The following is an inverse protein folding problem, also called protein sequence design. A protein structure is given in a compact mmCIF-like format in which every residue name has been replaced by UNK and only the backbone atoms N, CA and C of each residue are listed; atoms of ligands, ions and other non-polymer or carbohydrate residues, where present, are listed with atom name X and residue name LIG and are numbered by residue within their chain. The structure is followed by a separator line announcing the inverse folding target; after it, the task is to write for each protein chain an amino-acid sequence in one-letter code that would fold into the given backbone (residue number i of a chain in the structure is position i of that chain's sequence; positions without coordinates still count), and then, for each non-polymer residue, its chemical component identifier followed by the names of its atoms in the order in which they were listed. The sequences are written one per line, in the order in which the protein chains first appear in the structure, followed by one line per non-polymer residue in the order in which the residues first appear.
data_IF_812599651861
#
_entry.id   IF_812599651861
#
_cell.length_a   1.000
_cell.length_b   1.000
_cell.length_c   1.000
_cell.angle_alpha   90.00
_cell.angle_beta   90.00
_cell.angle_gamma   90.00
#
_symmetry.space_group_name_H-M   'P 1'
#
loop_
_entity.id
_entity.type
_entity.pdbx_description
1 polymer ?
#
# COMPACT_ATOMS: atom_id res chain seq x y z
N UNK A 1 -32.02 -3.71 -19.21
CA UNK A 1 -30.79 -4.01 -20.41
C UNK A 1 -29.54 -4.14 -19.28
N UNK A 2 -28.59 -4.76 -19.56
CA UNK A 2 -27.67 -5.48 -18.30
C UNK A 2 -26.32 -5.00 -18.23
N UNK A 3 -26.41 -2.89 -17.28
CA UNK A 3 -25.31 -2.95 -17.05
C UNK A 3 -25.27 -2.38 -15.37
N UNK A 4 -25.19 -3.29 -14.53
CA UNK A 4 -24.57 -2.89 -13.31
C UNK A 4 -24.66 -4.23 -12.62
N UNK A 5 -23.97 -5.45 -13.30
CA UNK A 5 -24.15 -6.81 -12.19
C UNK A 5 -22.72 -6.91 -11.41
N UNK A 6 -21.90 -5.66 -11.38
CA UNK A 6 -20.34 -5.83 -10.69
C UNK A 6 -20.78 -4.22 -9.81
N UNK A 7 -20.82 -3.80 -8.52
CA UNK A 7 -20.14 -2.70 -8.44
C UNK A 7 -18.92 -1.97 -8.12
N UNK A 8 -19.05 -1.02 -8.50
CA UNK A 8 -17.86 -0.22 -9.24
C UNK A 8 -16.68 -0.47 -8.10
N UNK A 9 -16.88 -0.71 -6.69
CA UNK A 9 -16.03 -1.13 -5.70
C UNK A 9 -15.08 -2.23 -5.82
N UNK A 10 -16.08 -3.45 -6.74
CA UNK A 10 -15.34 -4.87 -6.56
C UNK A 10 -14.70 -4.55 -7.73
N UNK A 11 -14.72 -3.94 -9.05
CA UNK A 11 -13.97 -3.73 -10.06
C UNK A 11 -12.45 -2.69 -9.32
N UNK A 12 -12.66 -2.34 -8.64
CA UNK A 12 -10.97 -1.76 -8.09
C UNK A 12 -10.98 -2.27 -7.35
N UNK A 13 -11.40 -3.38 -6.32
CA UNK A 13 -10.76 -4.51 -5.87
C UNK A 13 -10.16 -5.29 -6.54
N UNK A 14 -10.62 -5.68 -7.54
CA UNK A 14 -10.22 -6.45 -8.56
C UNK A 14 -8.75 -6.07 -8.78
N UNK A 15 -8.80 -4.99 -9.86
CA UNK A 15 -7.64 -4.26 -9.81
C UNK A 15 -6.53 -3.84 -9.35
N UNK A 16 -7.07 -3.44 -7.69
CA UNK A 16 -5.86 -3.63 -7.05
C UNK A 16 -5.20 -4.80 -6.93
N UNK A 17 -5.88 -5.75 -6.56
CA UNK A 17 -5.34 -7.21 -6.55
C UNK A 17 -4.54 -7.92 -7.85
N UNK A 18 -4.99 -7.41 -9.00
CA UNK A 18 -4.19 -7.64 -9.84
C UNK A 18 -3.06 -6.59 -10.10
N UNK A 19 -3.04 -5.68 -9.45
CA UNK A 19 -1.53 -4.97 -9.52
C UNK A 19 -0.69 -5.46 -8.88
N UNK A 20 -0.89 -5.81 -7.55
CA UNK A 20 -0.45 -6.60 -6.57
C UNK A 20 0.10 -7.47 -7.11
N UNK A 21 -0.51 -8.62 -7.36
CA UNK A 21 0.21 -9.53 -8.20
C UNK A 21 0.90 -9.73 -9.64
N UNK A 22 0.83 -8.77 -10.33
CA UNK A 22 1.31 -7.50 -11.20
C UNK A 22 2.83 -7.50 -10.87
N UNK A 23 2.83 -6.76 -9.72
CA UNK A 23 4.36 -6.06 -9.14
C UNK A 23 4.95 -7.35 -8.19
N UNK A 24 4.18 -7.96 -7.65
CA UNK A 24 4.71 -9.77 -7.17
C UNK A 24 5.73 -10.42 -8.12
N UNK A 25 4.93 -10.60 -9.40
CA UNK A 25 5.42 -11.56 -10.64
C UNK A 25 6.60 -10.50 -10.98
N UNK A 26 6.64 -9.54 -11.05
CA UNK A 26 7.65 -8.18 -11.54
C UNK A 26 8.91 -8.78 -10.09
N UNK A 27 8.32 -8.73 -9.29
CA UNK A 27 9.60 -8.96 -8.17
C UNK A 27 10.16 -10.38 -8.57
N UNK A 28 9.24 -11.73 -8.45
CA UNK A 28 9.96 -12.38 -8.79
C UNK A 28 10.70 -12.81 -10.00
N UNK A 29 10.44 -11.63 -10.94
CA UNK A 29 11.44 -11.99 -11.90
C UNK A 29 12.91 -12.20 -11.78
N UNK A 30 13.73 -12.66 -11.82
CA UNK A 30 14.93 -12.65 -11.22
C UNK A 30 16.02 -11.72 -12.38
N UNK A 31 15.72 -10.97 -12.15
CA UNK A 31 16.51 -9.71 -12.51
C UNK A 31 18.12 -9.01 -12.90
N UNK A 32 18.56 -9.98 -11.46
CA UNK A 32 20.18 -10.05 -10.95
C UNK A 32 20.50 -10.97 -10.23
N UNK A 33 21.79 -11.67 -10.69
CA UNK A 33 22.72 -12.29 -10.01
C UNK A 33 23.63 -12.06 -9.19
N UNK A 34 23.51 -11.02 -8.79
CA UNK A 34 25.08 -10.18 -7.86
C UNK A 34 24.29 -10.15 -6.19
N UNK A 35 24.65 -10.14 -5.49
CA UNK A 35 24.53 -9.64 -4.45
C UNK A 35 23.72 -8.25 -3.94
N UNK A 36 22.83 -7.91 -3.75
CA UNK A 36 22.05 -6.51 -4.06
C UNK A 36 22.43 -5.64 -3.22
N UNK A 37 23.58 -4.68 -3.68
CA UNK A 37 24.01 -3.56 -3.43
C UNK A 37 23.04 -2.35 -3.29
N UNK A 38 21.93 -2.30 -3.44
CA UNK A 38 20.79 -1.62 -3.96
C UNK A 38 19.43 -1.88 -3.54
N UNK A 39 18.76 -1.99 -2.63
CA UNK A 39 17.67 -2.06 -2.16
C UNK A 39 16.29 -1.51 -2.74
N UNK A 40 15.78 -2.09 -3.75
CA UNK A 40 14.87 -1.12 -4.50
C UNK A 40 13.44 -0.96 -3.90
N UNK A 41 12.30 0.01 -4.30
CA UNK A 41 11.57 0.18 -3.93
C UNK A 41 10.47 -0.52 -3.39
N UNK A 42 9.47 -1.02 -2.07
CA UNK A 42 8.42 -1.63 -2.03
C UNK A 42 7.03 -1.04 -2.49
N UNK A 43 7.10 -1.23 -4.06
CA UNK A 43 5.59 -1.06 -4.30
C UNK A 43 4.55 -1.46 -3.93
N UNK A 44 4.61 -2.10 -3.25
CA UNK A 44 3.01 -3.27 -2.93
C UNK A 44 2.82 -1.79 -1.79
N UNK A 45 3.82 -2.00 -0.75
CA UNK A 45 3.59 -1.15 0.35
C UNK A 45 3.25 0.59 -0.54
N UNK A 46 4.21 1.40 -1.03
CA UNK A 46 4.12 2.06 -1.52
C UNK A 46 1.75 2.38 -2.56
N UNK A 47 1.58 1.21 -3.15
CA UNK A 47 0.57 1.41 -3.57
C UNK A 47 -0.54 0.94 -2.98
N UNK A 48 -0.49 0.13 -1.54
CA UNK A 48 -1.24 -0.25 -0.49
C UNK A 48 -1.62 1.35 -0.19
N UNK A 49 -0.99 1.83 0.81
CA UNK A 49 -1.01 2.93 1.10
C UNK A 49 -1.23 4.16 0.41
N UNK A 50 -1.25 4.27 -0.85
CA UNK A 50 -1.86 5.83 -1.67
C UNK A 50 -3.06 5.48 -1.86
N UNK A 51 -3.90 3.87 -1.75
CA UNK A 51 -5.16 3.68 -2.26
C UNK A 51 -5.96 3.54 -1.17
N UNK A 52 -5.14 3.59 0.62
CA UNK A 52 -5.74 3.62 1.77
C UNK A 52 -6.07 4.69 1.95
N UNK A 53 -5.23 5.60 1.51
CA UNK A 53 -5.55 7.29 2.03
C UNK A 53 -6.27 7.44 0.87
N UNK A 54 -6.47 7.59 -0.17
CA UNK A 54 -7.39 8.30 -1.04
C UNK A 54 -8.81 7.70 -1.09
N UNK A 55 -8.92 6.59 -1.00
CA UNK A 55 -10.22 5.73 -1.22
C UNK A 55 -10.52 4.56 -0.13
N UNK A 56 -10.11 4.49 0.77
CA UNK A 56 -10.29 3.90 1.62
C UNK A 56 -11.06 2.09 1.67
N UNK A 57 -12.12 2.28 0.94
CA UNK A 57 -13.33 1.53 0.45
C UNK A 57 -12.75 0.75 -0.43
N UNK A 58 -11.83 0.62 -1.57
CA UNK A 58 -11.39 0.16 -1.94
C UNK A 58 -10.09 -0.93 -1.80
N UNK A 59 -9.91 -0.77 -0.59
CA UNK A 59 -8.25 -1.88 -0.12
C UNK A 59 -8.87 -1.67 1.22
N UNK A 60 -9.67 -3.86 1.19
CA UNK A 60 -10.25 -4.05 2.53
C UNK A 60 -9.18 -4.28 3.17
N UNK A 61 -8.87 -4.12 4.51
CA UNK A 61 -7.57 -5.02 5.56
C UNK A 61 -7.35 -6.26 4.67
N UNK A 62 -8.54 -7.18 4.76
CA UNK A 62 -8.48 -8.23 4.75
C UNK A 62 -7.85 -8.83 3.89
N UNK A 63 -8.06 -8.10 2.51
CA UNK A 63 -7.41 -8.53 1.36
C UNK A 63 -5.67 -8.23 1.18
N UNK A 64 -5.03 -6.89 1.54
CA UNK A 64 -4.01 -6.28 2.25
C UNK A 64 -3.72 -7.31 3.07
N UNK A 65 -4.33 -8.16 4.10
CA UNK A 65 -3.75 -8.91 4.78
C UNK A 65 -3.56 -10.21 4.23
N UNK A 66 -4.49 -11.27 2.96
CA UNK A 66 -4.01 -11.82 2.15
C UNK A 66 -2.68 -11.61 1.50
N UNK A 67 -3.09 -10.70 0.70
CA UNK A 67 -1.86 -10.37 -0.51
C UNK A 67 -0.09 -10.26 0.45
N UNK A 68 -0.46 -9.56 1.29
CA UNK A 68 0.74 -9.22 2.18
C UNK A 68 1.30 -10.78 2.87
N UNK A 69 0.76 -11.50 3.57
CA UNK A 69 0.58 -12.91 3.56
C UNK A 69 1.46 -14.12 2.95
N UNK A 70 0.67 -13.70 1.54
CA UNK A 70 1.44 -14.35 0.51
C UNK A 70 2.67 -14.19 -0.09
N UNK A 71 2.98 -12.68 0.25
CA UNK A 71 4.08 -12.24 -0.05
C UNK A 71 5.19 -12.60 0.66
N UNK A 72 5.36 -12.88 1.85
CA UNK A 72 5.39 -13.14 2.83
C UNK A 72 5.80 -14.86 2.58
N UNK A 73 5.64 -15.61 2.01
CA UNK A 73 5.15 -16.95 2.20
C UNK A 73 5.87 -16.90 0.73
N UNK A 74 6.08 -16.33 -0.36
CA UNK A 74 6.48 -16.51 -1.42
C UNK A 74 8.20 -16.34 -1.22
N UNK A 75 8.50 -14.64 -0.39
CA UNK A 75 9.54 -14.50 -0.23
C UNK A 75 10.46 -14.99 0.67
N UNK A 76 9.69 -16.14 1.19
CA UNK A 76 10.62 -16.57 2.32
C UNK A 76 11.20 -15.73 3.80
N UNK A 77 10.12 -15.07 3.59
CA UNK A 77 10.34 -13.58 4.87
C UNK A 77 9.31 -14.67 6.12
N UNK A 78 9.17 -14.04 7.06
CA UNK A 78 9.10 -14.57 8.08
C UNK A 78 7.92 -14.03 8.15
N UNK A 79 6.88 -15.64 8.31
CA UNK A 79 5.35 -15.23 7.84
C UNK A 79 4.67 -15.05 8.72
N UNK A 80 3.74 -13.52 8.06
CA UNK A 80 2.42 -12.91 8.44
C UNK A 80 3.12 -11.34 9.71
N UNK A 81 4.60 -11.45 9.56
CA UNK A 81 5.25 -10.16 10.53
C UNK A 81 4.53 -9.06 9.54
N UNK A 82 5.22 -9.38 8.56
CA UNK A 82 4.87 -7.59 7.53
C UNK A 82 3.80 -7.45 7.15
N UNK A 83 3.20 -8.81 6.77
CA UNK A 83 1.58 -8.83 6.80
C UNK A 83 0.34 -8.05 8.32
N UNK A 84 1.06 -8.31 9.03
CA UNK A 84 0.15 -7.62 10.29
C UNK A 84 0.68 -6.62 10.72
N UNK A 85 1.92 -6.00 10.49
CA UNK A 85 2.42 -4.24 9.90
C UNK A 85 1.73 -3.92 9.12
N UNK A 86 1.88 -4.26 7.74
CA UNK A 86 0.97 -3.75 6.71
C UNK A 86 -0.59 -3.54 7.01
N UNK A 87 -1.25 -4.26 7.61
CA UNK A 87 -2.11 -4.36 7.98
C UNK A 87 -2.52 -3.01 8.56
N UNK A 88 -1.96 -2.98 9.94
CA UNK A 88 -1.80 -1.91 11.04
C UNK A 88 -1.24 -0.80 10.44
N UNK A 89 -0.72 -0.38 9.46
CA UNK A 89 -0.19 0.54 8.33
C UNK A 89 -1.37 1.13 7.93
N UNK A 90 -1.86 0.36 7.20
CA UNK A 90 -3.25 0.81 5.91
C UNK A 90 -3.92 1.17 6.87
N UNK A 91 -4.44 0.65 7.91
CA UNK A 91 -5.71 0.74 9.35
C UNK A 91 -5.49 2.22 9.52
N UNK A 92 -4.32 2.62 9.86
CA UNK A 92 -3.74 3.94 11.00
C UNK A 92 -4.09 4.70 9.56
N UNK A 93 -3.63 4.64 8.30
CA UNK A 93 -3.89 5.58 7.40
C UNK A 93 -5.24 5.69 6.97
N UNK A 94 -6.11 4.60 6.91
CA UNK A 94 -7.04 4.85 6.47
C UNK A 94 -8.29 5.90 7.90
N UNK A 95 -7.70 5.65 9.12
CA UNK A 95 -8.43 5.98 10.34
C UNK A 95 -8.08 7.71 10.33
N UNK A 96 -6.81 8.08 9.33
CA UNK A 96 -6.33 9.20 9.02
C UNK A 96 -7.15 9.51 7.99
N UNK A 97 -6.96 9.38 7.04
CA UNK A 97 -7.83 9.51 5.41
C UNK A 97 -9.20 10.76 5.68
N UNK A 98 -10.30 10.80 6.72
CA UNK A 98 -10.65 11.91 6.42
C UNK A 98 -10.28 13.00 6.96
N UNK A 99 -9.53 13.04 7.88
CA UNK A 99 -8.76 13.85 8.15
C UNK A 99 -7.51 14.82 7.12
N UNK A 100 -6.56 14.00 6.16
CA UNK A 100 -5.82 13.75 4.94
C UNK A 100 -6.35 14.87 3.90
N UNK A 101 -7.64 15.05 3.76
CA UNK A 101 -8.83 14.73 2.52
C UNK A 101 -8.68 16.27 2.32
N UNK A 102 -8.45 17.48 3.44
CA UNK A 102 -8.64 18.60 3.33
C UNK A 102 -7.15 19.37 3.50
N UNK A 103 -5.79 18.60 3.73
CA UNK A 103 -4.91 18.82 3.84
C UNK A 103 -3.66 18.73 2.45
N UNK A 104 -2.62 19.41 2.17
CA UNK A 104 -1.54 19.55 1.35
C UNK A 104 -0.99 17.96 0.86
N UNK A 105 -0.61 17.69 -0.14
CA UNK A 105 -0.13 17.11 -0.44
C UNK A 105 1.27 16.51 0.44
N UNK A 106 1.46 17.53 0.93
CA UNK A 106 3.09 17.21 1.87
C UNK A 106 2.75 17.02 3.39
N UNK A 107 1.48 17.16 3.75
CA UNK A 107 0.96 16.54 4.94
C UNK A 107 0.30 15.04 4.55
N UNK A 108 -0.15 14.99 3.86
CA UNK A 108 -0.24 13.53 2.98
C UNK A 108 0.79 12.46 3.15
N UNK A 109 2.21 13.14 2.31
CA UNK A 109 3.42 12.36 2.68
C UNK A 109 4.28 12.04 3.62
N UNK A 110 3.99 13.23 4.42
CA UNK A 110 4.36 13.12 5.95
C UNK A 110 3.73 11.96 6.48
N UNK A 111 1.89 11.74 6.47
CA UNK A 111 1.60 10.91 7.24
C UNK A 111 2.05 9.62 6.87
N UNK A 112 2.15 9.60 5.36
CA UNK A 112 2.60 8.31 4.73
C UNK A 112 3.96 7.82 5.26
N UNK A 113 4.89 8.95 5.04
CA UNK A 113 6.36 8.82 5.55
C UNK A 113 6.62 7.82 6.72
N UNK A 114 5.49 9.18 7.87
CA UNK A 114 5.66 8.32 9.46
C UNK A 114 5.12 7.16 9.17
N UNK A 115 4.28 6.32 8.58
CA UNK A 115 3.38 5.55 9.23
C UNK A 115 4.35 4.06 8.57
N UNK A 116 5.27 4.54 7.59
CA UNK A 116 6.25 3.61 6.50
C UNK A 116 7.63 3.76 7.40
N UNK A 117 8.06 4.57 8.26
CA UNK A 117 9.27 4.52 9.15
C UNK A 117 8.61 3.60 10.63
N UNK A 118 7.49 4.03 11.18
CA UNK A 118 6.79 3.06 11.99
C UNK A 118 7.02 1.60 12.22
N UNK A 119 6.40 1.14 10.90
CA UNK A 119 6.28 0.02 10.09
C UNK A 119 7.84 -0.48 10.31
N UNK A 120 8.74 -0.09 9.23
CA UNK A 120 9.98 -0.46 9.12
C UNK A 120 10.46 -0.70 10.79
N UNK A 121 10.81 -0.18 11.48
CA UNK A 121 11.63 0.13 12.42
C UNK A 121 10.84 -1.17 13.36
N UNK A 122 9.34 -1.06 13.61
CA UNK A 122 8.64 -2.46 14.35
C UNK A 122 9.12 -3.53 13.71
N UNK A 123 9.34 -3.91 12.46
CA UNK A 123 9.40 -4.88 11.88
C UNK A 123 10.98 -5.35 12.33
N UNK A 124 12.00 -4.50 12.29
CA UNK A 124 13.20 -4.48 12.66
C UNK A 124 13.07 -4.76 14.32
N UNK A 125 12.50 -4.42 15.42
CA UNK A 125 12.81 -4.54 16.61
C UNK A 125 12.00 -5.60 16.72
N UNK A 126 10.73 -5.98 15.93
CA UNK A 126 10.38 -7.30 16.27
C UNK A 126 11.28 -8.44 15.94
N UNK A 127 12.00 -8.43 14.71
CA UNK A 127 13.14 -9.24 13.79
C UNK A 127 13.93 -9.41 15.21
N UNK A 128 14.83 -8.55 15.71
CA UNK A 128 16.04 -8.28 16.82
C UNK A 128 15.22 -9.56 17.61
N UNK A 129 13.98 -8.85 18.58
CA UNK A 129 13.65 -9.55 19.67
C UNK A 129 13.41 -11.45 19.38
N UNK A 130 13.14 -11.54 17.73
CA UNK A 130 13.11 -13.02 17.52
C UNK A 130 14.50 -13.76 17.54
N UNK A 131 15.74 -12.80 16.96
CA UNK A 131 16.94 -13.38 16.69
C UNK A 131 16.96 -14.18 15.67
N UNK A 132 15.90 -13.28 14.57
CA UNK A 132 15.58 -13.52 12.89
C UNK A 132 17.14 -12.66 12.48
N UNK A 133 17.86 -13.29 11.39
CA UNK A 133 18.43 -12.46 10.86
C UNK A 133 17.78 -11.64 9.48
N UNK A 134 18.24 -10.18 10.08
CA UNK A 134 17.65 -8.99 9.17
C UNK A 134 18.87 -7.74 8.29
N UNK A 135 18.37 -8.27 7.59
CA UNK A 135 19.09 -7.00 6.05
C UNK A 135 20.01 -6.09 6.87
N UNK A 136 20.98 -5.45 6.43
CA UNK A 136 21.94 -4.39 7.24
C UNK A 136 21.12 -3.33 7.02
N UNK A 137 21.37 -2.37 8.00
CA UNK A 137 20.92 -1.11 8.35
C UNK A 137 20.73 -0.20 6.84
N UNK A 138 21.75 -0.21 6.84
CA UNK A 138 21.68 0.54 5.20
C UNK A 138 20.86 0.09 3.98
N UNK A 139 20.63 -1.20 4.16
CA UNK A 139 19.76 -1.69 2.87
C UNK A 139 18.58 -1.65 3.13
N UNK A 140 18.00 -1.40 4.42
CA UNK A 140 16.79 -1.43 4.61
C UNK A 140 16.57 0.21 4.69
N UNK A 141 17.47 1.21 4.78
CA UNK A 141 17.53 2.54 4.94
C UNK A 141 16.93 2.92 3.33
N UNK A 142 18.00 2.42 2.44
CA UNK A 142 17.68 2.58 1.11
C UNK A 142 16.68 2.00 0.54
N UNK A 143 16.02 1.01 1.08
CA UNK A 143 14.35 0.48 0.86
C UNK A 143 13.47 1.47 0.93
N UNK A 144 13.74 2.15 2.37
CA UNK A 144 12.65 3.32 2.57
C UNK A 144 12.23 4.44 1.91
N UNK A 145 13.78 5.09 1.73
CA UNK A 145 14.13 6.20 1.20
C UNK A 145 13.34 5.88 -0.19
N UNK A 146 14.10 4.50 -1.28
CA UNK A 146 13.60 4.16 -2.25
C UNK A 146 12.19 4.36 -2.71
N UNK A 147 11.45 3.35 -1.32
CA UNK A 147 9.58 3.75 -1.52
C UNK A 147 9.24 5.30 -1.18
N UNK A 148 10.05 5.81 -0.24
CA UNK A 148 8.96 7.26 0.14
C UNK A 148 9.28 8.26 -1.52
N UNK A 149 10.61 7.87 -2.30
CA UNK A 149 10.96 8.57 -3.17
C UNK A 149 9.66 8.33 -4.69
N UNK A 150 9.62 6.50 -3.98
CA UNK A 150 8.53 5.91 -5.30
C UNK A 150 7.13 6.53 -5.11
N UNK A 151 7.23 6.53 -3.67
CA UNK A 151 5.46 6.95 -3.68
C UNK A 151 4.71 7.88 -4.13
N UNK A 152 5.49 9.16 -4.45
CA UNK A 152 4.81 10.57 -5.03
C UNK A 152 4.52 9.56 -6.49
N UNK A 153 5.72 9.03 -7.28
CA UNK A 153 5.35 8.36 -8.65
C UNK A 153 3.93 7.44 -8.36
N UNK A 154 3.64 6.64 -7.30
CA UNK A 154 3.02 5.93 -7.13
C UNK A 154 1.33 6.50 -7.15
N UNK A 155 1.36 7.75 -6.46
CA UNK A 155 0.37 8.43 -6.04
C UNK A 155 -0.17 9.50 -7.40
N UNK A 156 0.72 9.72 -8.34
CA UNK A 156 0.34 10.26 -9.45
C UNK A 156 -0.18 9.55 -10.18
N UNK A 157 0.61 7.53 -10.62
CA UNK A 157 0.58 7.01 -11.33
C UNK A 157 -1.33 6.71 -11.18
N UNK A 158 -1.89 6.58 -9.60
CA UNK A 158 -3.09 5.84 -9.69
C UNK A 158 -4.19 7.38 -9.29
N UNK A 159 -3.56 8.11 -9.79
CA UNK A 159 -4.49 9.39 -9.89
C UNK A 159 -5.04 9.58 -11.81
N UNK A 160 -3.29 9.15 -12.56
CA UNK A 160 -3.74 9.26 -13.89
C UNK A 160 -4.41 7.94 -14.40
N UNK A 161 -4.21 6.80 -13.67
CA UNK A 161 -4.52 5.69 -14.43
C UNK A 161 -5.59 5.25 -14.14
N UNK A 162 -6.45 5.64 -12.82
CA UNK A 162 -7.41 5.25 -12.18
C UNK A 162 -8.62 6.09 -12.14
N UNK A 163 -8.18 7.35 -12.53
CA UNK A 163 -9.49 8.45 -12.23
C UNK A 163 -9.95 8.60 -10.73
N UNK A 164 -8.84 8.45 -10.13
CA UNK A 164 -9.24 8.32 -8.42
C UNK A 164 -9.13 9.90 -7.93
N UNK A 165 -9.96 10.40 -8.65
CA UNK A 165 -10.26 11.55 -7.94
C UNK A 165 -10.90 11.75 -6.41
N UNK A 166 -9.76 12.97 -5.43
CA UNK A 166 -10.14 13.32 -4.41
C UNK A 166 -12.07 13.74 -4.56
N UNK A 167 -12.72 13.10 -3.85
CA UNK A 167 -13.95 13.33 -3.89
C UNK A 167 -14.16 14.54 -3.60
N UNK A 168 -14.96 15.58 -4.14
CA UNK A 168 -15.10 16.87 -3.60
C UNK A 168 -16.41 16.83 -2.86
N UNK A 169 -16.00 17.44 -1.26
CA UNK A 169 -16.82 17.96 -0.73
C UNK A 169 -18.17 18.64 -1.56
N UNK A 170 -19.48 17.74 -2.10
CA UNK A 170 -20.18 18.06 -2.87
C UNK A 170 -21.21 16.52 -3.55
N UNK A 171 -20.74 15.55 -3.81
CA UNK A 171 -21.10 14.05 -3.99
C UNK A 171 -22.06 13.57 -3.21
N UNK A 172 -22.90 14.42 -2.57
CA UNK A 172 -23.95 13.91 -2.25
C UNK A 172 -25.55 13.99 -3.21
N UNK A 173 -26.13 12.86 -3.14
CA UNK A 173 -27.55 12.87 -4.25
C UNK A 173 -27.52 13.17 -5.25
N UNK A 174 -27.48 12.42 -6.20
CA UNK A 174 -28.27 11.33 -7.33
C UNK A 174 -29.09 10.35 -7.31
N UNK A 175 -28.94 9.95 -5.81
CA UNK A 175 -30.11 8.53 -5.60
C UNK A 175 -31.33 9.59 -5.07
N UNK A 176 -31.93 9.77 -5.77
CA UNK A 176 -33.13 10.44 -5.89
C UNK A 176 -33.86 10.08 -4.46
N UNK A 177 -35.11 10.89 -4.10
CA UNK A 177 -35.84 10.56 -3.11
C UNK A 177 -36.36 9.32 -3.18
N UNK A 178 -36.12 8.19 -2.34
CA UNK A 178 -37.26 7.05 -2.29
C UNK A 178 -38.23 7.65 -0.78
N UNK A 179 -39.05 7.80 -1.40
CA UNK A 179 -40.12 8.11 -0.06
C UNK A 179 -40.98 9.50 0.03
#
# INVERSE_FOLDING_TARGET
MADALVPRSWVMRALYLVLCITLLFLHLLPLEHMPPKWAGPDFVMALTFAWAVRRPDYVPVLLVAVVTLGLDLMLQRPPGLWAALMVIGTQTLRNRAPSLRDLTFAAEWASVASTMVLITVANRVILALLMVDQAPLGLSLMQLLSTLVAYPAMAILSHVLLGVRKRAPGDLDTAGPRL
#
